data_IF_202636447688
#
_entry.id   IF_202636447688
#
_cell.length_a   1.000
_cell.length_b   1.000
_cell.length_c   1.000
_cell.angle_alpha   90.00
_cell.angle_beta   90.00
_cell.angle_gamma   90.00
#
_symmetry.space_group_name_H-M   'P 1'
#
loop_
_entity.id
_entity.type
_entity.pdbx_description
1 polymer ?
#
# COMPACT_ATOMS: atom_id res chain seq x y z
N UNK A 1 4.65 -16.26 6.92
CA UNK A 1 3.07 -15.81 6.35
C UNK A 1 2.15 -17.02 6.84
N UNK A 2 2.77 -18.16 7.46
CA UNK A 2 1.41 -19.00 7.43
C UNK A 2 0.87 -18.58 9.03
N UNK A 3 1.49 -17.81 9.55
CA UNK A 3 1.07 -17.55 11.08
C UNK A 3 -0.51 -17.03 10.58
N UNK A 4 -0.58 -16.28 9.67
CA UNK A 4 -1.82 -15.40 9.16
C UNK A 4 -3.32 -16.00 8.89
N UNK A 5 -4.30 -15.87 9.76
CA UNK A 5 -5.70 -16.17 9.22
C UNK A 5 -6.40 -15.50 8.36
N UNK A 6 -6.17 -15.73 6.92
CA UNK A 6 -6.53 -15.12 6.18
C UNK A 6 -8.13 -15.00 6.25
N UNK A 7 -8.92 -16.53 6.32
CA UNK A 7 -10.07 -16.93 6.12
C UNK A 7 -10.79 -15.93 6.96
N UNK A 8 -10.34 -15.62 8.11
CA UNK A 8 -10.98 -14.64 8.73
C UNK A 8 -11.38 -13.87 8.35
N UNK A 9 -10.92 -12.79 7.11
CA UNK A 9 -11.19 -11.66 6.73
C UNK A 9 -12.51 -12.21 5.62
N UNK A 10 -12.82 -13.22 5.05
CA UNK A 10 -13.92 -13.83 4.31
C UNK A 10 -15.21 -13.83 4.96
N UNK A 11 -14.75 -14.63 6.54
CA UNK A 11 -15.76 -14.49 7.34
C UNK A 11 -16.36 -13.33 8.08
N UNK A 12 -15.48 -12.05 8.24
CA UNK A 12 -15.62 -10.85 8.58
C UNK A 12 -17.02 -10.33 7.22
N UNK A 13 -16.49 -10.47 6.53
CA UNK A 13 -16.98 -9.50 5.14
C UNK A 13 -18.36 -9.98 5.01
N UNK A 14 -18.45 -11.15 5.21
CA UNK A 14 -19.70 -11.80 5.02
C UNK A 14 -20.65 -11.35 6.14
N UNK A 15 -20.79 -10.97 7.04
CA UNK A 15 -21.35 -9.86 7.81
C UNK A 15 -21.69 -8.87 7.69
N UNK A 16 -21.29 -8.27 6.61
CA UNK A 16 -21.87 -6.48 6.27
C UNK A 16 -21.45 -6.84 4.59
N UNK A 17 -22.30 -7.90 4.49
CA UNK A 17 -22.61 -7.94 3.02
C UNK A 17 -23.40 -7.33 1.89
N UNK A 18 -24.18 -6.59 3.09
CA UNK A 18 -25.27 -5.71 2.52
C UNK A 18 -24.92 -4.04 2.91
N UNK A 19 -23.30 -3.85 2.82
CA UNK A 19 -22.85 -2.66 2.36
C UNK A 19 -21.32 -2.81 1.69
N UNK A 20 -20.67 -1.49 1.49
CA UNK A 20 -19.58 -1.62 0.77
C UNK A 20 -18.66 -1.98 1.59
N UNK A 21 -17.44 -3.09 1.67
CA UNK A 21 -16.57 -3.69 2.29
C UNK A 21 -15.44 -2.98 1.83
N UNK A 22 -14.50 -2.00 2.44
CA UNK A 22 -13.29 -1.51 2.66
C UNK A 22 -11.88 -2.32 3.25
N UNK A 23 -11.27 -3.12 2.25
CA UNK A 23 -10.36 -3.73 3.41
C UNK A 23 -8.89 -2.47 2.84
N UNK A 24 -8.94 -2.05 4.80
CA UNK A 24 -8.08 -0.70 5.04
C UNK A 24 -6.87 -1.51 6.15
N UNK A 25 -7.42 -2.87 6.63
CA UNK A 25 -7.09 -3.44 7.66
C UNK A 25 -5.71 -2.55 9.07
N UNK A 26 -4.69 -3.07 8.93
CA UNK A 26 -4.28 -2.20 10.02
C UNK A 26 -2.77 -1.29 9.41
N UNK A 27 -2.45 -0.26 9.60
CA UNK A 27 -1.97 0.81 9.23
C UNK A 27 -0.37 0.97 8.05
N UNK A 28 0.22 -0.73 8.50
CA UNK A 28 1.68 -0.77 7.69
C UNK A 28 0.97 -2.31 6.80
N UNK A 29 0.74 -3.05 7.42
CA UNK A 29 0.80 -4.10 6.17
C UNK A 29 -0.28 -4.03 5.30
N UNK A 30 -1.73 -4.06 5.79
CA UNK A 30 -2.80 -4.13 5.17
C UNK A 30 -3.13 -2.84 4.19
N UNK A 31 -2.64 -1.79 4.54
CA UNK A 31 -2.11 -0.66 3.41
C UNK A 31 -1.13 -0.41 2.26
N UNK A 32 -0.15 -1.16 2.63
CA UNK A 32 0.75 -1.85 2.03
C UNK A 32 1.70 -0.47 2.09
N UNK A 33 1.98 -0.09 3.10
CA UNK A 33 2.66 1.00 3.52
C UNK A 33 4.60 1.02 3.44
N UNK A 34 4.82 0.53 2.54
CA UNK A 34 6.22 0.57 2.39
C UNK A 34 7.10 1.16 2.75
N UNK A 35 7.12 2.79 3.12
CA UNK A 35 7.77 3.82 3.80
C UNK A 35 7.89 4.11 5.13
N UNK A 36 6.59 3.96 5.89
CA UNK A 36 5.98 3.90 7.16
C UNK A 36 6.93 2.56 7.35
N UNK A 37 6.26 1.06 6.70
CA UNK A 37 7.41 0.39 7.36
C UNK A 37 8.97 0.07 7.50
N UNK A 38 9.81 0.68 6.42
CA UNK A 38 10.70 0.77 6.36
C UNK A 38 11.36 1.82 7.80
N UNK A 39 10.69 2.53 8.02
CA UNK A 39 11.30 3.60 8.93
C UNK A 39 10.95 2.85 10.61
N UNK A 40 9.58 2.11 10.56
CA UNK A 40 9.97 1.39 11.52
C UNK A 40 10.70 0.07 11.97
N UNK A 41 10.83 -0.42 11.07
CA UNK A 41 12.09 -1.60 11.10
C UNK A 41 13.56 -0.80 11.23
N UNK A 42 14.38 0.46 10.49
CA UNK A 42 15.13 0.59 10.28
C UNK A 42 15.49 1.84 11.43
N UNK A 43 14.58 2.58 11.83
CA UNK A 43 14.11 3.73 12.73
C UNK A 43 14.09 5.33 11.76
N UNK A 44 13.36 5.84 12.02
CA UNK A 44 13.10 6.98 10.98
C UNK A 44 14.07 7.73 10.59
N UNK A 45 15.30 8.36 11.48
CA UNK A 45 15.76 9.06 11.56
C UNK A 45 16.93 8.78 10.22
N UNK A 46 17.40 7.21 11.00
CA UNK A 46 18.31 6.49 10.01
C UNK A 46 17.88 6.02 9.06
N UNK A 47 16.29 5.76 8.43
CA UNK A 47 16.15 5.55 7.36
C UNK A 47 16.22 6.97 6.53
N UNK A 48 15.69 8.19 6.75
CA UNK A 48 15.97 8.93 6.18
C UNK A 48 17.67 9.49 5.87
N UNK A 49 18.29 9.07 6.41
CA UNK A 49 19.97 9.32 6.10
C UNK A 49 20.26 8.40 5.03
N UNK A 50 19.82 7.34 4.80
CA UNK A 50 19.89 6.11 4.42
C UNK A 50 19.65 6.40 2.43
N UNK A 51 18.24 7.02 2.65
CA UNK A 51 18.24 7.33 1.54
C UNK A 51 19.29 8.36 0.78
N UNK A 52 19.93 9.30 1.01
CA UNK A 52 21.13 9.76 0.75
C UNK A 52 22.58 8.91 1.01
N UNK A 53 22.52 8.37 1.95
CA UNK A 53 23.99 7.64 2.21
C UNK A 53 24.00 6.32 1.63
N UNK A 54 23.30 5.64 1.78
CA UNK A 54 22.93 3.69 1.80
C UNK A 54 21.97 3.89 0.40
N UNK A 55 21.26 4.27 -0.55
CA UNK A 55 20.35 4.10 -1.99
C UNK A 55 20.58 2.66 -1.83
N UNK A 56 21.54 1.67 -2.29
CA UNK A 56 21.66 0.65 -1.96
C UNK A 56 20.96 -0.48 -1.38
N UNK A 57 20.96 -0.10 0.14
CA UNK A 57 20.33 -0.27 1.04
C UNK A 57 19.02 -0.50 0.87
N UNK A 58 18.56 0.92 0.84
CA UNK A 58 16.90 1.48 0.25
C UNK A 58 16.41 0.63 -0.32
N UNK A 59 17.28 0.19 -1.40
CA UNK A 59 16.53 -0.64 -2.90
C UNK A 59 16.12 -1.94 -2.11
N UNK A 60 17.40 -2.69 -1.39
CA UNK A 60 17.36 -3.80 -1.27
C UNK A 60 16.23 -4.28 0.01
N UNK A 61 15.49 -2.87 1.25
CA UNK A 61 14.91 -2.95 2.13
C UNK A 61 13.54 -2.92 1.49
N UNK A 62 13.36 -1.45 0.43
CA UNK A 62 11.91 -1.14 -0.07
C UNK A 62 11.62 -2.80 -1.19
N UNK A 63 12.39 -3.55 -1.53
CA UNK A 63 12.59 -4.75 -2.32
C UNK A 63 11.82 -5.48 -1.61
N UNK A 64 12.74 -6.04 -0.87
CA UNK A 64 11.93 -7.01 0.12
C UNK A 64 10.31 -6.70 1.04
N UNK A 65 10.47 -5.43 1.23
CA UNK A 65 9.04 -4.97 2.11
C UNK A 65 8.13 -4.81 0.81
N UNK A 66 8.19 -4.61 -0.66
CA UNK A 66 7.57 -5.10 -1.76
C UNK A 66 7.18 -6.63 -1.61
N UNK A 67 8.13 -7.81 -1.77
CA UNK A 67 7.92 -8.65 -2.13
C UNK A 67 6.98 -9.03 -0.47
N UNK A 68 7.12 -8.93 0.35
CA UNK A 68 6.02 -9.40 1.37
C UNK A 68 4.95 -8.91 1.30
N UNK A 69 4.93 -7.45 0.77
CA UNK A 69 3.51 -7.07 0.57
C UNK A 69 2.23 -7.12 -0.69
N UNK A 70 3.34 -8.17 -1.83
CA UNK A 70 2.85 -8.65 -2.51
C UNK A 70 1.99 -9.93 -2.35
N UNK A 71 2.89 -10.58 -1.80
CA UNK A 71 2.40 -11.88 -1.29
C UNK A 71 1.60 -11.81 -0.19
N UNK A 72 1.45 -11.16 0.99
CA UNK A 72 0.51 -10.80 2.04
C UNK A 72 -0.97 -10.25 1.11
N UNK A 73 -1.34 -9.39 0.25
CA UNK A 73 -2.23 -9.02 -0.40
C UNK A 73 -2.33 -9.94 -1.51
N UNK A 74 -1.72 -11.12 -2.24
CA UNK A 74 -2.33 -12.39 -2.99
C UNK A 74 -3.13 -12.92 -2.00
N UNK A 75 -2.71 -13.42 -1.13
CA UNK A 75 -3.47 -14.10 -0.12
C UNK A 75 -4.74 -13.60 0.77
N UNK A 76 -4.84 -12.20 0.69
CA UNK A 76 -6.08 -11.45 1.58
C UNK A 76 -7.33 -12.00 -0.43
N UNK A 77 -6.38 -11.31 -1.07
CA UNK A 77 -7.05 -11.39 -2.29
C UNK A 77 -7.65 -12.95 -2.65
N UNK A 78 -6.62 -14.24 -2.79
CA UNK A 78 -7.06 -15.26 -2.86
C UNK A 78 -8.23 -15.64 -1.88
N UNK A 79 -8.55 -15.18 -0.54
CA UNK A 79 -9.35 -15.34 0.63
C UNK A 79 -10.77 -14.36 0.17
N UNK A 80 -10.55 -13.71 0.27
CA UNK A 80 -12.04 -12.77 0.14
C UNK A 80 -11.84 -11.21 -1.04
N UNK A 81 -11.48 -11.23 -1.79
CA UNK A 81 -11.93 -10.39 -2.88
C UNK A 81 -13.11 -10.79 -4.22
N UNK A 82 -13.85 -11.72 -3.61
CA UNK A 82 -14.97 -11.08 -3.69
C UNK A 82 -16.05 -10.33 -3.25
N UNK A 83 -16.00 -10.31 -1.86
CA UNK A 83 -16.32 -9.87 -0.77
C UNK A 83 -15.54 -8.59 -0.69
N UNK A 84 -14.48 -8.05 -1.24
CA UNK A 84 -14.12 -6.51 -1.10
C UNK A 84 -14.21 -5.95 -2.23
N UNK A 85 -15.18 -4.21 -1.93
CA UNK A 85 -15.58 -3.47 -2.60
C UNK A 85 -14.41 -3.07 -3.51
N UNK A 86 -13.29 -2.32 -2.02
CA UNK A 86 -11.99 -1.23 -2.23
C UNK A 86 -11.56 -1.68 -1.77
N UNK A 87 -10.23 -1.74 -2.28
CA UNK A 87 -8.65 -1.61 -1.74
C UNK A 87 -8.13 -0.25 -1.17
N UNK A 88 -7.80 -0.26 -0.16
CA UNK A 88 -7.30 0.92 0.22
C UNK A 88 -5.78 0.98 0.49
N UNK A 89 -4.97 1.04 -0.51
CA UNK A 89 -3.79 1.46 -0.60
C UNK A 89 -3.12 2.67 -0.21
N UNK A 90 -1.54 3.27 0.97
CA UNK A 90 -1.17 4.29 0.18
C UNK A 90 -0.42 4.28 1.81
N UNK A 91 0.31 5.65 1.70
CA UNK A 91 1.61 5.57 2.49
C UNK A 91 1.70 6.98 2.73
N UNK A 92 2.17 7.76 3.98
CA UNK A 92 2.68 8.90 4.86
C UNK A 92 3.99 9.39 4.06
N UNK A 93 3.68 10.81 3.34
CA UNK A 93 4.99 10.64 3.03
C UNK A 93 5.02 12.57 3.79
N UNK A 94 3.76 13.41 4.14
CA UNK A 94 3.39 14.22 4.81
C UNK A 94 4.86 14.81 6.03
N UNK A 95 4.78 15.53 6.02
CA UNK A 95 5.83 16.45 7.48
C UNK A 95 4.66 17.76 7.61
N UNK A 96 4.89 18.41 8.57
CA UNK A 96 4.30 19.86 8.99
C UNK A 96 4.11 20.87 7.82
N UNK A 97 5.54 20.64 7.08
CA UNK A 97 5.65 22.06 5.60
C UNK A 97 5.98 21.23 4.43
N UNK A 98 5.59 20.35 4.23
CA UNK A 98 5.83 19.72 2.92
C UNK A 98 5.93 18.20 2.97
N UNK A 99 6.49 17.72 1.99
CA UNK A 99 7.07 16.51 2.07
C UNK A 99 8.17 15.40 3.15
N UNK A 100 8.21 14.84 3.36
CA UNK A 100 9.61 14.08 4.25
C UNK A 100 10.94 13.92 3.15
N UNK A 101 10.53 13.53 2.32
CA UNK A 101 11.48 13.08 0.93
C UNK A 101 11.22 13.93 -0.56
N UNK A 102 12.16 14.36 -0.94
CA UNK A 102 12.11 15.38 -2.13
C UNK A 102 11.00 14.22 -3.17
N UNK A 103 10.71 14.94 -4.11
CA UNK A 103 10.04 14.03 -4.94
C UNK A 103 10.90 13.18 -6.27
N UNK A 104 12.19 13.69 -6.63
CA UNK A 104 13.16 12.81 -6.83
C UNK A 104 13.55 11.15 -6.58
N UNK A 105 13.65 11.47 -5.05
CA UNK A 105 13.48 10.47 -4.15
C UNK A 105 12.46 9.41 -3.73
N UNK A 106 11.19 10.14 -4.23
CA UNK A 106 10.10 9.29 -4.08
C UNK A 106 10.00 8.42 -4.96
N UNK A 107 10.10 8.91 -6.33
CA UNK A 107 10.05 8.28 -8.05
C UNK A 107 10.92 7.61 -7.82
N UNK A 108 11.84 7.34 -7.45
CA UNK A 108 13.04 6.80 -7.50
C UNK A 108 13.13 5.15 -6.63
N UNK A 109 12.55 5.48 -5.32
CA UNK A 109 12.70 4.23 -4.47
C UNK A 109 11.26 3.91 -4.18
N UNK A 110 9.95 4.93 -4.25
CA UNK A 110 8.85 4.59 -3.68
C UNK A 110 7.63 4.22 -4.63
N UNK A 111 7.63 5.00 -5.54
CA UNK A 111 7.10 4.83 -6.84
C UNK A 111 6.90 3.39 -7.82
N UNK A 112 7.91 2.91 -8.14
CA UNK A 112 7.85 1.71 -8.39
C UNK A 112 7.30 0.67 -8.17
N UNK A 113 7.58 0.38 -6.70
CA UNK A 113 6.71 -0.66 -5.99
C UNK A 113 5.53 -0.38 -5.29
N UNK A 114 5.22 1.22 -5.21
CA UNK A 114 3.65 0.87 -5.47
C UNK A 114 3.01 0.66 -6.39
N UNK A 115 3.82 0.98 -7.44
CA UNK A 115 2.80 0.47 -9.11
C UNK A 115 3.01 -0.51 -9.25
N UNK A 116 3.72 -1.22 -8.66
CA UNK A 116 3.77 -2.94 -8.62
C UNK A 116 2.28 -3.41 -7.79
N UNK A 117 2.36 -2.65 -6.61
CA UNK A 117 1.08 -3.17 -5.74
C UNK A 117 -0.12 -3.06 -6.45
N UNK A 118 -0.28 -1.73 -6.46
CA UNK A 118 -1.43 -1.05 -7.49
C UNK A 118 -2.00 -2.10 -8.87
N UNK A 119 -0.83 -2.52 -9.78
CA UNK A 119 -1.11 -3.60 -10.92
C UNK A 119 -1.24 -5.08 -10.19
N UNK A 120 -0.59 -5.49 -8.93
CA UNK A 120 -0.93 -6.62 -8.64
C UNK A 120 -2.39 -6.43 -7.83
N UNK A 121 -3.07 -5.17 -7.54
CA UNK A 121 -4.30 -5.10 -7.06
C UNK A 121 -5.45 -5.19 -8.47
N UNK A 122 -5.43 -4.77 -9.33
CA UNK A 122 -6.05 -4.59 -10.88
C UNK A 122 -6.02 -5.60 -10.84
N UNK A 123 -5.23 -6.70 -11.30
CA UNK A 123 -5.03 -8.12 -11.84
C UNK A 123 -6.07 -8.80 -11.03
N UNK A 124 -6.42 -9.25 -9.90
CA UNK A 124 -6.87 -9.30 -8.72
C UNK A 124 -8.53 -9.10 -9.01
N UNK A 125 -8.47 -8.29 -9.20
CA UNK A 125 -9.83 -7.46 -9.18
C UNK A 125 -10.72 -7.19 -10.74
N UNK A 126 -10.24 -7.43 -11.81
CA UNK A 126 -11.06 -7.65 -13.14
C UNK A 126 -11.35 -9.22 -13.09
N UNK A 127 -10.94 -9.87 -12.66
CA UNK A 127 -11.57 -11.48 -13.13
C UNK A 127 -12.36 -12.40 -12.91
N UNK A 128 -13.52 -11.69 -11.23
CA UNK A 128 -14.14 -12.38 -11.02
C UNK A 128 -15.12 -11.41 -10.90
N UNK A 129 -16.48 -11.56 -11.28
CA UNK A 129 -17.83 -10.38 -11.48
C UNK A 129 -18.12 -10.66 -10.34
N UNK A 130 -18.91 -9.53 -10.19
CA UNK A 130 -19.98 -8.99 -9.79
C UNK A 130 -19.94 -7.37 -10.06
N UNK A 131 -21.29 -6.73 -10.73
CA UNK A 131 -21.38 -5.66 -11.63
C UNK A 131 -21.45 -4.47 -10.86
N UNK A 132 -20.89 -4.17 -9.71
CA UNK A 132 -20.49 -3.31 -8.37
C UNK A 132 -19.58 -2.63 -8.73
N UNK A 133 -18.92 -1.22 -8.58
CA UNK A 133 -17.85 -0.87 -9.37
C UNK A 133 -16.80 -1.18 -8.04
N UNK A 134 -15.98 -2.36 -8.54
CA UNK A 134 -14.80 -2.37 -7.44
C UNK A 134 -13.62 -1.38 -7.76
N UNK A 135 -13.36 -0.70 -7.00
CA UNK A 135 -12.22 0.46 -7.06
C UNK A 135 -10.63 -0.05 -6.39
N UNK A 136 -10.11 0.15 -6.58
CA UNK A 136 -8.98 0.39 -5.80
C UNK A 136 -8.48 2.15 -5.78
N UNK A 137 -8.72 2.17 -4.44
CA UNK A 137 -7.98 3.64 -4.05
C UNK A 137 -6.83 3.76 -3.20
N UNK A 138 -6.15 5.24 -3.60
CA UNK A 138 -4.64 4.74 -3.37
C UNK A 138 -5.10 6.58 -2.51
N UNK A 139 -5.09 6.24 -0.72
CA UNK A 139 -5.08 7.40 -0.15
C UNK A 139 -3.80 7.89 0.29
N UNK A 140 -3.22 9.36 -0.39
CA UNK A 140 -2.06 9.87 0.22
C UNK A 140 -2.48 10.95 1.57
N UNK A 141 -1.88 10.56 2.64
CA UNK A 141 -2.01 11.76 3.65
C UNK A 141 -1.12 12.72 3.55
N UNK A 142 -1.36 13.81 2.59
CA UNK A 142 -0.62 14.82 2.34
C UNK A 142 -1.82 16.20 2.36
N UNK A 143 -1.54 16.88 3.46
CA UNK A 143 -2.66 17.80 3.60
C UNK A 143 -2.93 18.46 2.15
N UNK A 144 -4.28 17.98 1.51
CA UNK A 144 -5.12 18.14 0.47
C UNK A 144 -4.80 18.97 -0.77
N UNK A 145 -3.91 20.46 -0.89
CA UNK A 145 -3.68 21.40 -1.42
C UNK A 145 -2.43 20.92 -2.15
N UNK A 146 -1.08 20.29 -1.54
CA UNK A 146 -0.15 20.24 -2.08
C UNK A 146 0.28 18.83 -3.39
N UNK A 147 -0.41 17.85 -3.46
CA UNK A 147 -0.48 16.78 -4.55
C UNK A 147 -1.34 17.00 -5.82
N UNK A 148 -2.23 18.07 -5.80
CA UNK A 148 -3.24 18.04 -6.74
C UNK A 148 -1.98 18.80 -7.85
N UNK A 149 -0.79 19.64 -7.07
CA UNK A 149 -0.23 20.37 -8.25
C UNK A 149 1.12 19.41 -8.44
N UNK A 150 1.46 18.24 -8.29
CA UNK A 150 2.56 17.36 -8.29
C UNK A 150 2.22 16.63 -9.81
N UNK A 151 1.26 16.48 -10.28
CA UNK A 151 1.15 15.95 -11.20
C UNK A 151 1.49 14.03 -11.80
N UNK A 152 1.37 13.72 -10.46
CA UNK A 152 1.58 11.93 -10.38
C UNK A 152 0.72 11.49 -11.07
N UNK A 153 0.97 11.40 -12.20
CA UNK A 153 0.35 10.10 -13.28
C UNK A 153 0.80 8.61 -12.96
N UNK A 154 -0.06 7.77 -12.46
CA UNK A 154 0.48 6.33 -12.09
C UNK A 154 0.62 5.99 -13.64
#
# INVERSE_FOLDING_TARGET
>A
MEDFDYQSISRQCCKYKDLAIILTGDRLTTRASVFKLAMYLRGMDKFLMDLVLNPKLVEALVGKLLEFHLEHNRRIFEAAAKEIDIFMLGDDFGSENGLLISLPMFRRFFKPALRCLIDSAKKFNWSKGNMGSKKVIEIWWVRIGYFLKIGLKF
#
